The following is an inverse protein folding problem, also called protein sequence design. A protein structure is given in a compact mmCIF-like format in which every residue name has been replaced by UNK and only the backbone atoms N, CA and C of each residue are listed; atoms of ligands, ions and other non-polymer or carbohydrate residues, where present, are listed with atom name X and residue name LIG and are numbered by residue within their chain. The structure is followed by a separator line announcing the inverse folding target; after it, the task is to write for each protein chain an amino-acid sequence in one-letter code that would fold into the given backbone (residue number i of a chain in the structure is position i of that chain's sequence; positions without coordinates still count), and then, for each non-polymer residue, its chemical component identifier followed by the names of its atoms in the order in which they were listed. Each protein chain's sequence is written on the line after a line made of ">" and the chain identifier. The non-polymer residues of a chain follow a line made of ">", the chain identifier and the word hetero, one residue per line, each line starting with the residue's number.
data_IF_440046928451
#
_entry.id   IF_440046928451
#
_cell.length_a   1.000
_cell.length_b   1.000
_cell.length_c   1.000
_cell.angle_alpha   90.00
_cell.angle_beta   90.00
_cell.angle_gamma   90.00
#
_symmetry.space_group_name_H-M   'P 1'
#
loop_
_entity.id
_entity.type
_entity.pdbx_description
1 polymer ?
#
# COMPACT_ATOMS: atom_id res chain seq x y z
N UNK A 1 17.07 26.79 6.24
CA UNK A 1 17.30 26.02 7.60
C UNK A 1 18.89 25.68 7.19
N UNK A 2 19.85 26.18 8.07
CA UNK A 2 21.64 25.87 8.11
C UNK A 2 21.72 24.62 8.56
N UNK A 3 22.05 24.13 7.69
CA UNK A 3 22.33 22.54 7.77
C UNK A 3 23.56 22.18 8.73
N UNK A 4 22.96 21.88 9.76
CA UNK A 4 24.08 20.85 10.87
C UNK A 4 24.84 19.65 10.43
N UNK A 5 24.17 19.23 9.82
CA UNK A 5 25.12 18.21 9.01
C UNK A 5 25.60 18.33 7.46
N UNK A 6 26.64 18.10 7.00
CA UNK A 6 27.55 17.53 5.32
C UNK A 6 25.66 16.87 4.84
N UNK A 7 25.45 17.81 3.32
CA UNK A 7 24.53 16.87 2.91
C UNK A 7 24.47 15.55 2.37
N UNK A 8 25.70 15.13 2.10
CA UNK A 8 25.59 13.13 2.23
C UNK A 8 25.64 13.00 3.29
N UNK A 9 25.69 13.41 4.73
CA UNK A 9 25.43 12.62 5.96
C UNK A 9 23.58 12.39 5.99
N UNK A 10 23.66 13.86 5.34
CA UNK A 10 21.66 14.54 5.28
C UNK A 10 20.98 13.36 4.69
N UNK A 11 21.54 12.98 3.28
CA UNK A 11 21.22 12.27 2.42
C UNK A 11 21.18 10.77 2.84
N UNK A 12 22.09 9.82 3.46
CA UNK A 12 22.30 8.74 3.91
C UNK A 12 21.79 8.68 5.20
N UNK A 13 21.24 9.25 5.76
CA UNK A 13 20.01 9.29 6.58
C UNK A 13 18.70 9.03 6.41
N UNK A 14 18.35 10.08 5.46
CA UNK A 14 17.19 10.27 5.11
C UNK A 14 16.21 9.43 3.57
N UNK A 15 17.65 8.68 3.08
CA UNK A 15 17.04 7.62 1.90
C UNK A 15 16.64 6.49 2.27
N UNK A 16 16.49 6.07 3.54
CA UNK A 16 16.08 4.82 3.85
C UNK A 16 14.36 5.02 4.07
N UNK A 17 13.92 6.58 4.76
CA UNK A 17 12.97 6.84 5.26
C UNK A 17 11.57 6.46 4.75
N UNK A 18 12.19 6.81 3.31
CA UNK A 18 10.91 6.86 2.46
C UNK A 18 9.92 5.61 2.63
N UNK A 19 11.07 4.08 2.35
CA UNK A 19 10.60 2.93 2.62
C UNK A 19 9.78 2.47 3.62
N UNK A 20 10.19 3.01 4.69
CA UNK A 20 10.44 2.85 6.22
C UNK A 20 8.88 3.41 6.47
N UNK A 21 8.71 4.51 5.97
CA UNK A 21 7.41 5.13 6.24
C UNK A 21 6.59 4.28 5.72
N UNK A 22 6.72 3.67 3.90
CA UNK A 22 5.45 2.88 3.11
C UNK A 22 5.14 1.60 3.98
N UNK A 23 6.29 1.13 4.74
CA UNK A 23 5.91 0.07 5.37
C UNK A 23 5.29 0.06 6.42
N UNK A 24 5.09 0.99 6.77
CA UNK A 24 4.53 0.90 8.14
C UNK A 24 2.88 1.54 7.87
N UNK A 25 2.70 2.54 6.92
CA UNK A 25 1.62 2.66 6.18
C UNK A 25 0.64 2.03 6.05
N UNK A 26 1.50 0.85 4.87
CA UNK A 26 0.65 -0.08 4.55
C UNK A 26 0.71 -1.25 5.21
N UNK A 27 0.84 -1.53 6.64
CA UNK A 27 1.39 -2.61 7.98
C UNK A 27 0.31 -2.15 8.13
N UNK A 28 -0.11 -0.67 8.66
CA UNK A 28 -1.27 0.11 9.61
C UNK A 28 -2.48 -0.28 9.27
N UNK A 29 -2.86 -0.57 8.09
CA UNK A 29 -3.96 -0.45 7.36
C UNK A 29 -4.63 -2.07 7.82
N UNK A 30 -3.83 -2.65 8.31
CA UNK A 30 -4.66 -3.89 8.68
C UNK A 30 -5.30 -3.69 9.81
N UNK A 31 -4.84 -2.57 10.81
CA UNK A 31 -5.70 -2.14 12.24
C UNK A 31 -6.75 -1.24 11.97
N UNK A 32 -6.93 -1.12 10.87
CA UNK A 32 -8.26 -0.35 10.84
C UNK A 32 -9.24 -1.31 10.61
N UNK A 33 -10.44 -0.56 11.54
CA UNK A 33 -11.91 -1.26 11.33
C UNK A 33 -12.53 -1.32 10.26
N UNK A 34 -12.25 -0.09 9.74
CA UNK A 34 -13.50 -0.29 8.32
C UNK A 34 -12.96 1.52 7.49
N UNK A 35 -12.75 1.20 6.39
CA UNK A 35 -12.21 2.28 5.72
C UNK A 35 -13.36 2.93 4.31
N UNK A 36 -13.44 4.13 4.40
CA UNK A 36 -14.27 4.44 3.64
C UNK A 36 -13.49 6.17 2.05
N UNK A 37 -14.67 6.11 1.21
CA UNK A 37 -14.07 6.94 -0.32
C UNK A 37 -13.29 7.69 0.32
N UNK A 38 -13.93 8.75 1.83
CA UNK A 38 -13.34 9.97 2.00
C UNK A 38 -11.90 9.25 3.12
N UNK A 39 -11.81 8.62 3.33
CA UNK A 39 -10.81 8.50 4.12
C UNK A 39 -9.60 7.42 3.87
N UNK A 40 -10.10 6.75 2.21
CA UNK A 40 -8.65 6.71 1.13
C UNK A 40 -8.75 7.88 0.38
N UNK A 41 -9.48 8.92 0.37
CA UNK A 41 -8.58 10.00 -0.27
C UNK A 41 -7.63 10.90 0.81
N UNK A 42 -8.45 10.99 2.01
CA UNK A 42 -7.30 11.38 2.93
C UNK A 42 -5.95 11.20 3.11
N UNK A 43 -6.02 9.58 2.72
CA UNK A 43 -4.91 8.90 3.17
C UNK A 43 -4.08 8.81 1.82
N UNK A 44 -4.57 9.07 0.47
CA UNK A 44 -3.78 9.26 -0.49
C UNK A 44 -3.48 10.55 -0.21
N UNK A 45 -3.84 11.49 0.02
CA UNK A 45 -3.31 13.33 0.03
C UNK A 45 -2.11 13.41 1.54
N UNK A 46 -2.64 12.64 2.80
CA UNK A 46 -1.12 12.67 3.64
C UNK A 46 0.08 11.88 2.65
N UNK A 47 -0.25 10.54 2.51
CA UNK A 47 1.19 10.26 1.70
C UNK A 47 1.83 10.66 0.58
N UNK A 48 1.12 11.69 -0.27
CA UNK A 48 1.34 13.20 -1.13
C UNK A 48 2.20 14.06 -0.58
N UNK A 49 1.39 14.38 0.75
CA UNK A 49 2.62 15.27 1.17
C UNK A 49 3.20 14.56 2.28
N UNK A 50 3.55 13.60 2.59
CA UNK A 50 4.79 13.24 3.44
C UNK A 50 6.24 13.10 2.40
N UNK A 51 5.40 12.41 1.29
CA UNK A 51 6.15 12.61 0.25
C UNK A 51 6.89 13.42 -0.51
N UNK A 52 6.14 14.83 -0.18
CA UNK A 52 6.67 16.10 -1.20
C UNK A 52 7.45 16.68 0.28
N UNK A 53 7.49 16.66 1.12
CA UNK A 53 8.37 16.50 2.70
C UNK A 53 9.79 16.23 2.32
N UNK A 54 9.51 14.87 2.11
CA UNK A 54 10.87 13.90 2.70
C UNK A 54 11.56 14.51 1.36
N UNK A 55 10.90 14.40 -0.53
CA UNK A 55 11.75 14.78 -1.60
C UNK A 55 12.45 16.20 -1.15
N UNK A 56 11.48 16.99 -1.13
CA UNK A 56 12.31 18.42 -0.62
C UNK A 56 13.22 18.02 0.65
N UNK A 57 13.25 17.66 1.33
CA UNK A 57 14.99 17.11 2.34
C UNK A 57 15.84 16.34 1.70
N UNK A 58 15.40 15.46 0.57
CA UNK A 58 16.52 14.93 0.22
C UNK A 58 16.75 14.89 -1.21
N UNK A 59 15.85 15.66 -1.74
CA UNK A 59 16.17 16.51 -3.09
C UNK A 59 16.24 15.16 -3.99
N UNK A 60 15.27 14.11 -3.99
CA UNK A 60 14.88 12.74 -4.63
C UNK A 60 13.57 11.87 -4.29
N UNK A 61 13.24 11.93 -5.69
CA UNK A 61 11.95 11.38 -5.65
C UNK A 61 11.57 10.59 -4.26
N UNK A 62 10.90 10.05 -3.96
CA UNK A 62 10.25 8.96 -2.74
C UNK A 62 9.26 7.96 -3.14
N UNK A 63 9.78 7.31 -4.22
CA UNK A 63 9.03 6.31 -4.89
C UNK A 63 8.39 5.05 -3.68
N UNK A 64 8.71 4.55 -3.03
CA UNK A 64 8.49 3.80 -2.16
C UNK A 64 6.72 4.26 -1.32
N UNK A 65 7.13 5.69 -1.54
CA UNK A 65 5.61 6.21 -1.40
C UNK A 65 4.24 6.66 -2.41
N UNK A 66 4.95 6.54 -3.49
CA UNK A 66 3.70 5.89 -4.22
C UNK A 66 3.35 4.62 -3.74
N UNK A 67 4.11 3.75 -4.24
CA UNK A 67 3.64 2.41 -3.78
C UNK A 67 2.75 2.46 -2.66
N UNK A 68 3.04 2.98 -1.60
CA UNK A 68 2.12 2.56 -0.36
C UNK A 68 0.36 3.30 -0.80
N UNK A 69 0.54 4.84 -1.65
CA UNK A 69 0.08 5.36 -2.22
C UNK A 69 -1.39 4.64 -2.88
N UNK A 70 -0.50 3.86 -3.90
CA UNK A 70 -1.21 2.91 -5.01
C UNK A 70 -2.00 1.68 -3.79
N UNK A 71 -1.05 1.40 -2.89
CA UNK A 71 -1.93 0.08 -1.91
C UNK A 71 -3.23 0.83 -1.29
N UNK A 72 -3.33 2.49 -0.95
CA UNK A 72 -4.95 2.75 -0.38
C UNK A 72 -5.42 2.84 -1.25
N UNK A 73 -5.37 2.88 -2.35
CA UNK A 73 -6.32 3.21 -4.09
C UNK A 73 -6.63 1.93 -4.58
N UNK A 74 -5.97 1.10 -4.01
CA UNK A 74 -6.69 -0.85 -4.17
C UNK A 74 -8.10 -0.76 -3.23
N UNK A 75 -8.29 -0.08 -2.38
CA UNK A 75 -9.75 0.58 -1.48
C UNK A 75 -10.86 1.17 -2.65
N UNK A 76 -10.60 1.58 -3.58
CA UNK A 76 -11.66 2.51 -4.44
C UNK A 76 -12.40 0.68 -5.01
N UNK A 77 -11.72 -0.13 -5.35
CA UNK A 77 -11.33 -1.21 -6.14
C UNK A 77 -12.75 -1.96 -4.90
N UNK A 78 -13.27 -3.10 -5.46
CA UNK A 78 -13.94 -4.10 -5.20
C UNK A 78 -12.73 -5.43 -5.14
N UNK A 79 -13.40 -6.39 -4.27
CA UNK A 79 -12.36 -7.60 -4.27
C UNK A 79 -12.44 -8.23 -5.32
N UNK A 80 -13.49 -8.14 -6.08
CA UNK A 80 -13.21 -9.14 -7.45
C UNK A 80 -11.96 -8.39 -8.59
N UNK A 81 -12.30 -7.04 -8.75
CA UNK A 81 -11.29 -6.39 -9.33
C UNK A 81 -10.05 -6.41 -8.99
N UNK A 82 -9.73 -5.99 -7.84
CA UNK A 82 -8.41 -6.57 -7.16
C UNK A 82 -7.96 -7.96 -7.38
N UNK A 83 -8.49 -9.28 -7.31
CA UNK A 83 -8.50 -10.27 -7.71
C UNK A 83 -7.71 -10.52 -9.57
N UNK A 84 -8.76 -9.67 -9.81
CA UNK A 84 -8.44 -9.63 -11.55
C UNK A 84 -7.77 -9.07 -12.18
N UNK A 85 -7.12 -7.99 -11.31
CA UNK A 85 -5.82 -7.18 -11.36
C UNK A 85 -4.75 -7.82 -11.48
N UNK A 86 -4.40 -8.74 -10.41
CA UNK A 86 -3.14 -9.68 -10.11
C UNK A 86 -3.18 -10.89 -11.64
N UNK A 87 -4.29 -11.33 -11.77
CA UNK A 87 -4.12 -12.19 -12.72
C UNK A 87 -3.81 -11.73 -14.08
N UNK A 88 -4.62 -10.31 -14.58
CA UNK A 88 -4.17 -9.78 -15.54
C UNK A 88 -2.40 -9.06 -15.76
N UNK A 89 -2.02 -8.34 -14.96
CA UNK A 89 -0.60 -7.82 -14.48
C UNK A 89 0.36 -8.12 -12.95
N UNK A 90 0.22 -9.47 -12.94
CA UNK A 90 0.55 -9.30 -11.95
C UNK A 90 0.91 -8.69 -10.38
N UNK A 91 1.69 -9.28 -9.62
CA UNK A 91 1.04 -9.05 -8.20
C UNK A 91 2.21 -7.71 -8.13
N UNK A 92 1.43 -6.80 -7.47
CA UNK A 92 2.50 -5.48 -6.88
C UNK A 92 2.73 -5.37 -5.13
N UNK A 93 1.49 -6.41 -4.69
CA UNK A 93 1.90 -6.86 -2.93
C UNK A 93 2.01 -7.60 -2.81
N UNK A 94 2.78 -7.83 -1.39
CA UNK A 94 2.74 -9.52 -0.87
C UNK A 94 1.19 -9.94 -0.78
N UNK A 95 1.49 -11.32 -0.45
CA UNK A 95 0.35 -12.10 -0.73
C UNK A 95 -0.53 -11.24 1.29
N UNK A 96 0.19 -11.52 2.00
CA UNK A 96 -0.09 -10.86 3.50
C UNK A 96 -0.82 -9.69 3.55
N UNK A 97 -0.12 -8.45 2.29
CA UNK A 97 -0.90 -7.37 1.84
C UNK A 97 -2.80 -7.17 1.31
N UNK A 98 -2.21 -8.13 0.45
CA UNK A 98 -3.46 -8.50 -0.40
C UNK A 98 -4.53 -9.22 0.92
N UNK A 99 -4.31 -10.21 1.56
CA UNK A 99 -4.84 -11.04 2.35
C UNK A 99 -5.48 -9.75 3.55
N UNK A 100 -4.98 -8.79 3.49
CA UNK A 100 -5.43 -7.87 4.70
C UNK A 100 -6.02 -6.48 4.08
N UNK A 101 -5.92 -5.89 2.75
CA UNK A 101 -6.40 -5.02 2.08
C UNK A 101 -7.60 -6.29 1.89
N UNK A 102 -7.99 -7.30 1.80
CA UNK A 102 -9.15 -8.09 1.70
C UNK A 102 -10.48 -8.18 2.61
N UNK A 103 -9.28 -8.54 3.89
CA UNK A 103 -10.24 -8.68 4.63
C UNK A 103 -10.53 -6.70 5.55
N UNK A 104 -9.93 -5.95 5.17
CA UNK A 104 -10.53 -4.26 5.30
C UNK A 104 -11.85 -3.94 4.34
N UNK A 105 -12.16 -4.60 3.24
CA UNK A 105 -12.96 -4.37 2.50
C UNK A 105 -14.08 -5.04 3.10
N UNK A 106 -13.90 -5.94 3.20
CA UNK A 106 -15.24 -7.50 3.95
C UNK A 106 -15.55 -6.29 5.18
N UNK A 107 -15.07 -5.58 5.83
CA UNK A 107 -15.24 -5.02 7.43
C UNK A 107 -15.51 -3.77 6.71
N UNK A 108 -15.57 -3.38 5.71
CA UNK A 108 -16.29 -2.09 5.30
C UNK A 108 -17.41 -1.75 4.50
N UNK A 109 -17.29 -2.87 3.79
CA UNK A 109 -18.92 -3.28 2.86
C UNK A 109 -19.33 -4.61 3.40
N UNK A 110 -20.69 -4.31 4.11
CA UNK A 110 -21.31 -4.87 4.64
C UNK A 110 -21.64 -5.67 3.82
N UNK A 111 -20.99 -6.83 2.82
CA UNK A 111 -21.29 -7.49 1.91
C UNK A 111 -21.68 -8.78 2.40
N UNK A 112 -22.74 -9.42 1.76
CA UNK A 112 -22.94 -10.91 2.14
C UNK A 112 -21.79 -12.27 1.96
N UNK A 113 -20.87 -11.66 0.82
CA UNK A 113 -20.26 -12.88 0.33
C UNK A 113 -18.53 -12.92 1.80
N UNK A 114 -19.09 -14.22 1.89
CA UNK A 114 -17.89 -14.38 3.01
C UNK A 114 -16.37 -13.96 2.35
N UNK A 115 -15.17 -12.89 2.79
CA UNK A 115 -14.31 -13.03 2.72
C UNK A 115 -13.29 -13.97 2.73
N UNK A 116 -13.78 -15.66 2.97
CA UNK A 116 -13.19 -16.92 2.84
C UNK A 116 -13.15 -17.05 1.51
N UNK A 117 -13.82 -16.75 0.70
CA UNK A 117 -14.15 -17.15 -0.27
C UNK A 117 -12.66 -16.51 -1.68
N UNK A 118 -13.02 -14.99 -1.08
CA UNK A 118 -11.87 -14.17 -2.12
C UNK A 118 -10.25 -14.73 -1.75
N UNK A 119 -10.71 -14.84 -0.30
CA UNK A 119 -9.33 -15.45 0.37
C UNK A 119 -8.69 -16.62 -0.51
N UNK A 120 -9.49 -17.56 -0.56
CA UNK A 120 -8.83 -18.95 -0.99
C UNK A 120 -8.94 -18.34 -2.71
N UNK A 121 -9.79 -18.09 -2.99
CA UNK A 121 -9.21 -17.54 -4.87
C UNK A 121 -8.02 -17.29 -4.82
N UNK A 122 -7.57 -16.14 -3.68
CA UNK A 122 -6.31 -15.06 -3.68
C UNK A 122 -5.65 -16.42 -3.63
N UNK A 123 -5.13 -17.17 -2.76
CA UNK A 123 -4.27 -17.99 -2.80
C UNK A 123 -4.38 -18.84 -3.98
N UNK A 124 -5.44 -19.74 -4.98
CA UNK A 124 -5.31 -20.35 -6.27
C UNK A 124 -4.28 -19.25 -7.20
N UNK A 125 -4.67 -18.09 -6.95
CA UNK A 125 -4.23 -17.63 -8.18
C UNK A 125 -2.95 -17.29 -8.28
N UNK A 126 -1.98 -16.67 -6.80
CA UNK A 126 -1.10 -16.56 -6.09
C UNK A 126 -0.31 -17.97 -6.47
N UNK A 127 -0.89 -19.24 -6.27
CA UNK A 127 -0.09 -20.58 -6.15
C UNK A 127 0.40 -20.83 -7.92
N UNK A 128 -1.02 -20.60 -9.03
CA UNK A 128 -0.69 -20.71 -10.47
C UNK A 128 0.52 -19.64 -10.52
N UNK A 129 0.61 -18.61 -10.12
CA UNK A 129 1.39 -17.60 -10.82
C UNK A 129 3.12 -18.11 -10.42
N UNK A 130 2.99 -18.47 -8.81
CA UNK A 130 4.35 -19.31 -8.19
C UNK A 130 4.89 -20.02 -9.47
N UNK A 131 4.17 -20.93 -10.08
CA UNK A 131 4.34 -21.83 -11.06
C UNK A 131 5.15 -21.31 -12.05
N UNK A 132 4.91 -19.99 -12.45
CA UNK A 132 5.20 -19.69 -13.38
C UNK A 132 6.61 -19.30 -13.84
N UNK A 133 7.44 -18.84 -12.67
CA UNK A 133 9.19 -18.34 -12.75
C UNK A 133 10.17 -19.37 -12.52
#
# INVERSE_FOLDING_TARGET
>A
MTSSLHPRKCKYIFEGLGHLIAKILISSAQYMNVIDETGIQRMCRNIFALQQTLTNITMTREVALDHARHYFELFFLTPEEILNSIVDKGTEFSELEYMNALQLLNRSKKDHVSVTVHLERLSDILGEVGVTV
#
